data_IF_681410247178
#
_entry.id   IF_681410247178
#
_cell.length_a   1.000
_cell.length_b   1.000
_cell.length_c   1.000
_cell.angle_alpha   90.00
_cell.angle_beta   90.00
_cell.angle_gamma   90.00
#
_symmetry.space_group_name_H-M   'P 1'
#
loop_
_entity.id
_entity.type
_entity.pdbx_description
1 polymer ?
#
# COMPACT_ATOMS: atom_id res chain seq x y z
N UNK A 1 -46.88 39.54 43.61
CA UNK A 1 -46.02 39.12 43.13
C UNK A 1 -46.68 37.46 42.55
N UNK A 2 -46.31 37.44 40.97
CA UNK A 2 -47.26 35.95 40.35
C UNK A 2 -46.79 34.60 41.08
N UNK A 3 -47.31 33.95 42.02
CA UNK A 3 -47.39 32.34 41.92
C UNK A 3 -47.16 31.70 40.69
N UNK A 4 -47.98 31.81 39.89
CA UNK A 4 -48.14 31.29 38.24
C UNK A 4 -46.63 30.95 37.95
N UNK A 5 -45.81 32.20 38.08
CA UNK A 5 -44.30 32.55 37.56
C UNK A 5 -43.24 31.64 38.09
N UNK A 6 -43.35 31.22 39.49
CA UNK A 6 -42.49 30.47 39.97
C UNK A 6 -42.69 28.71 39.86
N UNK A 7 -43.89 28.70 39.70
CA UNK A 7 -44.43 27.19 39.66
C UNK A 7 -44.08 26.88 37.81
N UNK A 8 -43.99 27.63 36.82
CA UNK A 8 -43.22 27.40 35.88
C UNK A 8 -41.79 27.67 35.71
N UNK A 9 -40.92 28.21 36.25
CA UNK A 9 -39.80 28.56 36.34
C UNK A 9 -39.24 27.07 37.10
N UNK A 10 -39.77 26.34 38.37
CA UNK A 10 -39.35 24.94 38.72
C UNK A 10 -39.49 24.21 37.62
N UNK A 11 -40.51 24.16 37.04
CA UNK A 11 -40.87 23.11 36.00
C UNK A 11 -39.66 23.35 34.54
N UNK A 12 -39.36 24.10 34.46
CA UNK A 12 -38.42 24.56 33.23
C UNK A 12 -37.10 24.11 33.72
N UNK A 13 -36.60 24.28 35.32
CA UNK A 13 -34.94 23.98 35.83
C UNK A 13 -35.88 22.52 35.78
N UNK A 14 -36.63 21.53 36.03
CA UNK A 14 -36.15 20.24 35.73
C UNK A 14 -36.31 19.74 34.69
N UNK A 15 -36.86 20.29 33.91
CA UNK A 15 -36.65 19.55 32.69
C UNK A 15 -35.04 20.02 32.05
N UNK A 16 -34.88 21.28 32.37
CA UNK A 16 -33.26 21.37 32.04
C UNK A 16 -32.61 20.41 32.55
N UNK A 17 -32.55 20.19 34.22
CA UNK A 17 -31.65 19.43 34.59
C UNK A 17 -32.01 17.76 33.94
N UNK A 18 -32.86 17.40 33.88
CA UNK A 18 -33.16 15.41 33.20
C UNK A 18 -32.46 16.16 31.87
N UNK A 19 -33.03 17.14 31.01
CA UNK A 19 -32.38 17.21 29.60
C UNK A 19 -30.74 17.05 29.48
N UNK A 20 -30.18 17.96 30.46
CA UNK A 20 -28.69 17.68 30.89
C UNK A 20 -28.08 16.54 31.40
N UNK A 21 -28.80 15.71 32.43
CA UNK A 21 -28.44 14.60 32.64
C UNK A 21 -28.34 13.29 31.21
N UNK A 22 -29.58 13.30 30.90
CA UNK A 22 -29.48 12.67 29.36
C UNK A 22 -28.44 13.07 28.68
N UNK A 23 -28.16 14.00 28.38
CA UNK A 23 -27.09 14.06 27.89
C UNK A 23 -25.50 13.93 27.83
N UNK A 24 -25.70 14.28 29.53
CA UNK A 24 -24.15 13.96 30.12
C UNK A 24 -24.41 12.31 30.07
N UNK A 25 -25.06 11.23 30.16
CA UNK A 25 -25.35 10.02 29.70
C UNK A 25 -24.68 9.50 28.41
N UNK A 26 -25.16 9.98 27.51
CA UNK A 26 -25.31 9.83 26.02
C UNK A 26 -23.79 10.18 25.73
N UNK A 27 -23.11 11.03 26.03
CA UNK A 27 -21.64 11.48 25.95
C UNK A 27 -20.71 10.34 26.66
N UNK A 28 -21.20 10.04 28.38
CA UNK A 28 -20.49 9.39 29.02
C UNK A 28 -20.54 7.93 28.11
N UNK A 29 -21.25 7.62 28.10
CA UNK A 29 -21.67 5.68 26.97
C UNK A 29 -21.10 6.08 25.56
N UNK A 30 -21.27 6.68 25.11
CA UNK A 30 -20.28 6.87 23.70
C UNK A 30 -18.68 7.20 23.86
N UNK A 31 -18.16 7.86 24.92
CA UNK A 31 -17.35 8.01 24.91
C UNK A 31 -16.55 6.61 25.86
N UNK A 32 -17.51 6.09 26.58
CA UNK A 32 -16.87 4.66 26.66
C UNK A 32 -16.94 3.62 25.53
N UNK A 33 -18.03 3.30 24.69
CA UNK A 33 -18.24 2.57 23.90
C UNK A 33 -16.59 3.19 22.19
N UNK A 34 -16.52 4.19 22.26
CA UNK A 34 -14.96 4.86 21.80
C UNK A 34 -13.79 4.23 22.41
N UNK A 35 -13.50 4.01 23.82
CA UNK A 35 -12.40 4.07 23.98
C UNK A 35 -12.46 2.52 24.32
N UNK A 36 -13.33 1.38 23.82
CA UNK A 36 -13.19 0.27 24.07
C UNK A 36 -14.42 -0.11 22.79
N UNK A 37 -13.93 0.27 21.51
CA UNK A 37 -14.56 -0.27 20.39
C UNK A 37 -14.01 -2.05 19.88
N UNK A 38 -13.54 -2.18 20.07
CA UNK A 38 -12.75 -4.09 20.40
C UNK A 38 -13.99 -4.62 21.00
N UNK A 39 -14.50 -4.40 22.12
CA UNK A 39 -15.56 -5.04 23.16
C UNK A 39 -16.71 -5.35 22.97
N UNK A 40 -16.66 -3.85 21.49
CA UNK A 40 -18.59 -3.96 21.77
C UNK A 40 -18.32 -3.97 19.78
N UNK A 41 -17.15 -4.46 18.78
CA UNK A 41 -17.75 -4.45 17.82
C UNK A 41 -17.57 -3.50 16.88
N UNK A 42 -17.53 -2.40 17.58
CA UNK A 42 -18.00 -1.14 17.17
C UNK A 42 -16.50 -0.99 15.93
N UNK A 43 -16.12 -1.35 15.59
CA UNK A 43 -14.58 -1.15 14.62
C UNK A 43 -15.30 -0.97 12.84
N UNK A 44 -16.37 -2.14 12.75
CA UNK A 44 -16.75 -2.81 11.64
C UNK A 44 -17.99 -1.76 11.74
N UNK A 45 -18.70 -0.87 12.75
CA UNK A 45 -19.92 -0.01 12.44
C UNK A 45 -19.82 1.10 11.37
N UNK A 46 -20.39 0.79 10.00
CA UNK A 46 -20.33 1.65 9.45
C UNK A 46 -21.45 2.84 9.21
N UNK A 47 -20.89 4.00 10.00
CA UNK A 47 -22.18 4.75 9.79
C UNK A 47 -22.42 5.32 8.52
N UNK A 48 -23.28 4.97 8.32
CA UNK A 48 -24.08 5.26 6.69
C UNK A 48 -24.05 6.87 6.79
N UNK A 49 -23.01 7.23 5.51
CA UNK A 49 -22.92 8.97 5.22
C UNK A 49 -24.08 9.24 5.16
N UNK A 50 -25.91 9.06 5.16
CA UNK A 50 -26.62 9.55 4.52
C UNK A 50 -27.16 10.74 6.17
N UNK A 51 -26.03 10.34 7.27
CA UNK A 51 -26.65 11.17 8.40
C UNK A 51 -25.87 12.06 8.72
N UNK A 52 -24.56 12.14 8.47
CA UNK A 52 -23.60 12.88 9.16
C UNK A 52 -22.85 13.97 7.47
N UNK A 53 -22.74 15.15 7.58
CA UNK A 53 -21.97 16.43 6.96
C UNK A 53 -21.13 15.53 6.41
N UNK A 54 -20.82 15.81 4.89
CA UNK A 54 -19.37 14.68 4.55
C UNK A 54 -17.84 16.01 4.67
N UNK A 55 -18.39 17.09 5.56
CA UNK A 55 -17.10 17.58 5.97
C UNK A 55 -16.41 16.60 7.32
N UNK A 56 -17.24 15.88 7.74
CA UNK A 56 -16.83 14.42 8.76
C UNK A 56 -16.22 13.38 8.21
N UNK A 57 -16.53 12.97 7.27
CA UNK A 57 -16.08 12.02 6.34
C UNK A 57 -14.36 12.69 5.42
N UNK A 58 -14.34 13.64 5.31
CA UNK A 58 -13.02 14.07 4.86
C UNK A 58 -11.65 14.05 5.93
N UNK A 59 -12.13 13.81 7.05
CA UNK A 59 -11.38 14.14 8.52
C UNK A 59 -10.61 12.43 8.74
N UNK A 60 -11.38 11.73 7.97
CA UNK A 60 -10.59 10.43 8.61
C UNK A 60 -9.95 9.58 7.67
N UNK A 61 -10.38 10.17 6.65
CA UNK A 61 -9.51 9.36 5.36
C UNK A 61 -8.31 10.63 4.67
N UNK A 62 -8.33 11.09 5.45
CA UNK A 62 -7.31 12.75 5.31
C UNK A 62 -5.79 12.47 5.89
N UNK A 63 -5.39 10.87 6.56
CA UNK A 63 -4.07 10.92 6.48
C UNK A 63 -3.45 9.79 6.86
N UNK A 64 -4.20 8.49 5.79
CA UNK A 64 -3.42 6.89 5.22
C UNK A 64 -2.63 7.36 4.19
N UNK A 65 -1.70 7.46 4.12
CA UNK A 65 -0.99 7.25 3.32
C UNK A 65 -0.60 5.97 1.85
N UNK A 66 -1.44 5.87 1.05
CA UNK A 66 -1.67 5.12 0.16
C UNK A 66 0.12 5.57 -0.29
N UNK A 67 1.13 3.90 -0.15
CA UNK A 67 2.43 3.93 -0.76
C UNK A 67 2.37 3.35 -1.91
N UNK A 68 1.71 1.87 -2.09
CA UNK A 68 0.96 0.42 -2.87
C UNK A 68 -0.51 0.55 -3.49
N UNK A 69 -0.48 0.34 -5.00
CA UNK A 69 -1.52 -0.23 -4.52
C UNK A 69 -1.51 -1.55 -6.05
N UNK A 70 -2.23 -2.80 -5.91
CA UNK A 70 -2.12 -3.83 -6.36
C UNK A 70 -3.28 -4.18 -6.77
N UNK A 71 -3.37 -5.15 -7.75
CA UNK A 71 -4.89 -5.23 -8.44
C UNK A 71 -4.37 -6.97 -8.69
N UNK A 72 -5.42 -7.85 -8.43
CA UNK A 72 -5.54 -9.45 -8.61
C UNK A 72 -5.40 -9.35 -10.30
N UNK A 73 -4.82 -9.89 -11.46
CA UNK A 73 -4.76 -9.82 -12.59
C UNK A 73 -6.00 -10.68 -13.00
N UNK A 74 -7.29 -10.17 -14.26
CA UNK A 74 -8.09 -10.75 -14.63
C UNK A 74 -9.30 -10.42 -13.39
N UNK A 75 -9.26 -9.48 -12.22
CA UNK A 75 -10.58 -10.04 -11.65
C UNK A 75 -11.47 -8.41 -11.41
N UNK A 76 -10.65 -7.46 -11.46
CA UNK A 76 -10.92 -6.16 -11.65
C UNK A 76 -11.93 -6.02 -10.54
N UNK A 77 -12.06 -6.51 -9.41
CA UNK A 77 -12.91 -6.78 -8.22
C UNK A 77 -11.89 -7.00 -7.03
N UNK A 78 -10.79 -7.37 -7.00
CA UNK A 78 -9.60 -7.60 -5.90
C UNK A 78 -8.43 -6.86 -6.22
N UNK A 79 -8.56 -5.58 -4.72
CA UNK A 79 -7.10 -4.93 -5.03
C UNK A 79 -6.75 -4.87 -3.66
N UNK A 80 -5.56 -4.44 -3.57
CA UNK A 80 -4.60 -4.51 -2.30
C UNK A 80 -4.18 -2.88 -2.33
N UNK A 81 -4.43 -2.45 -1.12
CA UNK A 81 -3.52 -0.88 -0.88
C UNK A 81 -2.73 -1.24 0.22
N UNK A 82 -1.43 -0.58 0.12
CA UNK A 82 -0.13 -0.48 0.77
C UNK A 82 -0.44 0.25 1.66
N UNK A 83 -0.45 0.63 2.81
CA UNK A 83 -0.07 1.77 3.75
C UNK A 83 0.57 1.73 4.62
N UNK A 84 1.00 2.99 5.32
CA UNK A 84 1.44 3.24 6.35
C UNK A 84 1.12 2.69 7.79
N UNK A 85 0.10 2.29 7.59
CA UNK A 85 -0.70 1.13 9.15
C UNK A 85 -0.91 0.09 8.52
N UNK A 86 -0.08 -0.50 7.49
CA UNK A 86 -0.84 -1.75 6.63
C UNK A 86 -1.36 -2.08 5.55
N UNK A 87 -1.78 -3.20 5.48
CA UNK A 87 -2.24 -3.47 3.65
C UNK A 87 -3.93 -3.76 4.09
N UNK A 88 -4.92 -2.61 2.84
CA UNK A 88 -6.37 -3.37 3.10
C UNK A 88 -6.05 -4.00 1.77
N UNK A 89 -7.62 -4.87 1.98
CA UNK A 89 -7.86 -5.51 0.62
C UNK A 89 -9.42 -5.24 0.56
N UNK A 90 -9.96 -4.91 -0.81
CA UNK A 90 -11.19 -4.80 -1.63
C UNK A 90 -11.66 -6.32 -2.12
N UNK A 91 -12.81 -6.23 -2.06
CA UNK A 91 -13.58 -7.48 -2.83
C UNK A 91 -14.25 -6.93 -3.95
N UNK A 92 -14.97 -5.62 -3.89
CA UNK A 92 -16.07 -4.97 -4.90
C UNK A 92 -15.28 -4.11 -5.99
N UNK A 93 -14.28 -3.68 -5.94
CA UNK A 93 -13.81 -2.86 -6.78
C UNK A 93 -13.30 -1.45 -6.14
N UNK A 94 -12.93 -1.71 -4.89
CA UNK A 94 -12.43 -0.52 -4.39
C UNK A 94 -13.87 -0.06 -3.56
N UNK A 95 -14.50 -0.28 -3.01
CA UNK A 95 -15.96 0.89 -2.90
C UNK A 95 -16.05 -0.03 -1.28
N UNK A 96 -15.31 -1.00 -1.08
CA UNK A 96 -15.23 -0.77 0.84
C UNK A 96 -13.90 -1.69 0.95
N UNK A 97 -13.21 -1.56 2.06
CA UNK A 97 -11.78 -1.91 2.54
C UNK A 97 -12.08 -2.81 3.57
N UNK A 98 -11.38 -3.99 3.96
CA UNK A 98 -10.89 -4.26 4.97
C UNK A 98 -9.57 -4.60 5.29
N UNK A 99 -8.97 -4.18 6.56
CA UNK A 99 -7.70 -4.34 6.85
C UNK A 99 -6.94 -6.06 6.97
N UNK A 100 -6.05 -6.54 6.78
CA UNK A 100 -5.55 -7.52 6.08
C UNK A 100 -4.09 -7.84 7.43
N UNK A 101 -4.12 -7.55 8.65
CA UNK A 101 -2.58 -6.65 9.08
C UNK A 101 -2.00 -8.61 9.76
N UNK A 102 -2.58 -9.37 9.83
CA UNK A 102 -2.42 -10.56 10.76
C UNK A 102 -1.08 -11.29 10.45
N UNK A 103 -0.20 -11.27 11.40
CA UNK A 103 1.75 -11.85 11.12
C UNK A 103 1.77 -10.45 10.82
N UNK A 104 1.95 -9.28 10.14
CA UNK A 104 2.37 -8.31 10.22
C UNK A 104 2.97 -7.75 11.04
N UNK A 105 4.25 -7.41 11.71
CA UNK A 105 4.67 -6.82 12.48
C UNK A 105 5.60 -5.39 12.26
N UNK A 106 5.56 -5.62 10.94
CA UNK A 106 6.11 -3.69 10.36
C UNK A 106 4.99 -3.48 9.19
N UNK A 107 4.24 -2.27 9.75
CA UNK A 107 3.02 -2.27 8.85
C UNK A 107 3.12 -1.20 7.89
N UNK A 108 4.56 -0.48 7.96
CA UNK A 108 4.86 0.24 6.68
C UNK A 108 5.24 0.05 5.30
N UNK A 109 4.31 -0.15 4.40
CA UNK A 109 3.69 -1.47 3.45
C UNK A 109 4.03 -0.24 2.32
N UNK A 110 5.34 -0.22 1.30
CA UNK A 110 5.69 0.37 0.66
C UNK A 110 5.88 -0.27 -1.10
N UNK A 111 5.43 -1.67 -0.96
CA UNK A 111 5.49 -1.93 -2.04
C UNK A 111 4.35 -3.79 -1.54
N UNK A 112 3.51 -3.62 -2.78
CA UNK A 112 2.69 -4.90 -2.64
C UNK A 112 3.19 -5.31 -4.20
N UNK A 113 3.15 -7.09 -4.23
CA UNK A 113 3.32 -7.53 -5.47
C UNK A 113 2.35 -8.69 -5.56
N UNK A 114 1.64 -9.09 -6.49
CA UNK A 114 0.76 -10.33 -6.37
C UNK A 114 1.18 -11.45 -7.39
N UNK A 115 1.36 -12.50 -6.92
CA UNK A 115 1.64 -13.57 -7.97
C UNK A 115 0.67 -13.63 -9.01
N UNK A 116 1.13 -13.48 -10.61
CA UNK A 116 0.24 -13.73 -11.83
C UNK A 116 -0.46 -14.85 -11.57
N UNK A 117 -0.05 -16.29 -11.26
CA UNK A 117 -0.54 -17.37 -11.71
C UNK A 117 -1.20 -17.78 -10.41
N UNK A 118 -0.76 -17.00 -9.18
CA UNK A 118 -1.50 -17.73 -7.67
C UNK A 118 -1.76 -16.32 -7.25
N UNK A 119 -3.04 -16.01 -7.39
CA UNK A 119 -3.11 -14.77 -6.61
C UNK A 119 -3.16 -14.90 -5.24
N UNK A 120 -3.38 -15.69 -5.26
CA UNK A 120 -3.02 -16.22 -3.12
C UNK A 120 -2.36 -15.74 -2.59
N UNK A 121 -1.16 -15.47 -3.74
CA UNK A 121 0.30 -15.34 -2.63
C UNK A 121 0.55 -14.30 -3.35
N UNK A 122 1.19 -13.20 -2.24
CA UNK A 122 0.85 -11.85 -2.07
C UNK A 122 2.57 -11.36 -1.22
N UNK A 123 3.40 -10.76 -1.86
CA UNK A 123 4.29 -10.25 -1.34
C UNK A 123 3.97 -8.65 -0.98
N UNK A 124 4.74 -7.94 0.47
CA UNK A 124 4.14 -6.97 0.48
C UNK A 124 5.90 -6.38 1.44
N UNK A 125 6.57 -5.32 0.93
CA UNK A 125 7.64 -4.74 1.31
C UNK A 125 7.93 -3.53 1.90
N UNK A 126 8.28 -3.71 2.67
CA UNK A 126 8.66 -3.15 4.51
C UNK A 126 9.72 -1.89 4.77
N UNK A 127 9.75 -1.46 5.91
CA UNK A 127 10.84 -1.30 5.77
C UNK A 127 12.13 -2.37 6.60
N UNK A 128 11.41 -3.03 7.45
CA UNK A 128 12.22 -4.21 7.49
C UNK A 128 12.33 -6.03 7.08
N UNK A 129 12.26 -5.90 5.80
CA UNK A 129 11.91 -6.94 4.82
C UNK A 129 10.88 -7.06 3.43
N UNK A 130 10.53 -8.36 2.78
CA UNK A 130 9.75 -8.95 2.59
C UNK A 130 9.01 -9.55 3.40
N UNK A 131 7.60 -9.71 3.41
CA UNK A 131 6.44 -10.45 4.06
C UNK A 131 5.98 -11.17 2.75
N UNK A 132 5.61 -12.27 3.19
CA UNK A 132 4.81 -13.16 1.89
C UNK A 132 3.55 -13.77 2.57
N UNK A 133 2.69 -13.45 1.95
CA UNK A 133 0.84 -14.48 2.14
C UNK A 133 1.15 -15.51 1.04
N UNK A 134 0.16 -16.24 1.66
CA UNK A 134 -0.32 -17.49 0.68
C UNK A 134 -1.64 -17.84 0.98
N UNK A 135 -2.87 -16.69 1.23
CA UNK A 135 -3.91 -17.03 2.01
C UNK A 135 -4.65 -15.67 1.37
N UNK A 136 -3.79 -14.86 -0.11
CA UNK A 136 -4.85 -13.82 -0.44
C UNK A 136 -4.46 -12.27 0.74
N UNK A 137 -3.38 -12.64 1.71
CA UNK A 137 -3.30 -11.24 2.36
C UNK A 137 -4.33 -12.10 3.76
N UNK A 138 -4.90 -12.70 4.39
CA UNK A 138 -5.74 -13.22 5.23
C UNK A 138 -4.27 -13.12 6.68
N UNK A 139 -3.03 -13.86 6.05
CA UNK A 139 -2.20 -14.07 7.03
C UNK A 139 -0.74 -13.95 6.39
N UNK A 140 0.52 -13.19 7.23
CA UNK A 140 1.47 -12.92 6.57
C UNK A 140 2.07 -13.46 7.78
N UNK A 141 2.67 -15.22 6.83
CA UNK A 141 3.35 -16.41 7.88
C UNK A 141 4.89 -15.92 7.22
N UNK A 142 5.30 -15.64 6.61
CA UNK A 142 6.86 -15.50 6.22
C UNK A 142 7.44 -14.05 5.76
N UNK A 143 8.96 -13.92 6.83
CA UNK A 143 9.48 -13.53 6.45
C UNK A 143 10.94 -12.97 6.10
N UNK A 144 11.40 -12.05 5.21
CA UNK A 144 12.49 -12.44 4.80
C UNK A 144 13.50 -11.15 4.95
N UNK A 145 14.15 -11.18 5.52
CA UNK A 145 15.47 -9.84 5.93
C UNK A 145 16.75 -10.45 5.77
N UNK A 146 17.66 -9.79 6.67
CA UNK A 146 18.99 -9.90 6.73
C UNK A 146 19.45 -11.69 6.26
N UNK A 147 18.78 -12.42 7.31
CA UNK A 147 19.39 -13.80 7.25
C UNK A 147 18.71 -14.42 6.30
N UNK A 148 18.02 -14.00 5.40
CA UNK A 148 17.74 -14.66 3.84
C UNK A 148 18.92 -14.04 2.78
N UNK A 149 19.84 -13.00 3.13
CA UNK A 149 20.57 -12.44 2.50
C UNK A 149 20.32 -11.06 2.00
N UNK A 150 19.35 -10.48 2.35
CA UNK A 150 18.87 -9.35 1.90
C UNK A 150 19.26 -8.35 2.82
N UNK A 151 20.73 -8.01 2.59
CA UNK A 151 21.36 -7.12 3.71
C UNK A 151 21.23 -5.81 3.47
N UNK A 152 19.91 -5.10 2.92
CA UNK A 152 19.57 -3.99 3.08
C UNK A 152 17.74 -4.09 2.51
N UNK A 153 17.30 -4.12 4.10
CA UNK A 153 15.96 -4.84 4.31
C UNK A 153 14.22 -3.44 4.22
N UNK A 154 15.19 -2.05 4.05
CA UNK A 154 14.18 -1.71 3.33
C UNK A 154 13.70 -1.50 1.99
N UNK A 155 12.49 -2.01 1.76
CA UNK A 155 12.03 -2.39 0.38
C UNK A 155 11.33 -0.69 -0.44
N UNK A 156 11.55 -0.70 -1.62
CA UNK A 156 11.37 -0.05 -2.14
C UNK A 156 9.75 -0.11 -3.16
N UNK A 157 10.49 -1.28 -4.17
CA UNK A 157 9.19 -1.79 -4.79
C UNK A 157 9.70 -3.25 -5.10
N UNK A 158 8.74 -4.24 -5.52
CA UNK A 158 8.85 -5.44 -5.94
C UNK A 158 8.58 -6.18 -7.19
N UNK A 159 9.03 -7.01 -8.18
CA UNK A 159 8.84 -6.94 -9.19
C UNK A 159 8.83 -8.42 -9.18
N UNK A 160 7.77 -9.12 -9.59
CA UNK A 160 7.70 -10.22 -9.73
C UNK A 160 7.53 -10.80 -11.53
N UNK A 161 8.22 -11.82 -11.40
CA UNK A 161 8.17 -12.16 -12.88
C UNK A 161 7.24 -12.80 -13.62
N UNK A 162 6.65 -12.45 -14.47
CA UNK A 162 5.27 -12.52 -15.18
C UNK A 162 5.44 -14.16 -15.65
N UNK A 163 6.41 -14.80 -15.98
CA UNK A 163 6.07 -16.33 -16.46
C UNK A 163 7.00 -17.65 -15.53
N UNK A 164 7.54 -16.69 -14.71
CA UNK A 164 7.81 -17.77 -13.37
C UNK A 164 7.91 -16.75 -11.88
N UNK A 165 6.94 -17.23 -10.78
CA UNK A 165 6.69 -16.66 -9.99
C UNK A 165 7.80 -16.87 -8.59
N UNK A 166 8.63 -17.69 -9.17
CA UNK A 166 10.45 -17.83 -7.71
C UNK A 166 10.71 -16.56 -8.19
N UNK A 167 11.39 -16.18 -9.40
CA UNK A 167 12.29 -15.18 -9.70
C UNK A 167 11.49 -13.58 -9.39
N UNK A 168 11.67 -13.07 -8.25
CA UNK A 168 12.07 -11.82 -7.51
C UNK A 168 12.61 -10.91 -7.56
N UNK A 169 12.56 -9.64 -7.45
CA UNK A 169 13.60 -8.46 -7.92
C UNK A 169 13.03 -7.44 -6.63
N UNK A 170 13.64 -7.13 -5.97
CA UNK A 170 13.31 -5.99 -4.97
C UNK A 170 14.20 -4.93 -4.99
N UNK A 171 13.78 -3.10 -5.05
CA UNK A 171 14.82 -2.47 -5.03
C UNK A 171 14.48 -2.02 -3.84
N UNK A 172 16.03 -1.22 -3.08
CA UNK A 172 16.25 -1.55 -1.94
C UNK A 172 17.37 0.04 -1.60
N UNK A 173 17.61 0.72 -0.42
CA UNK A 173 18.43 1.69 -0.25
C UNK A 173 20.11 1.03 -0.86
N UNK A 174 20.12 0.02 -1.03
CA UNK A 174 21.60 -0.76 -1.47
C UNK A 174 21.42 -1.22 -2.89
N UNK A 175 20.71 -1.44 -3.29
CA UNK A 175 20.68 -1.09 -5.33
C UNK A 175 19.42 -2.81 -4.91
N UNK A 176 19.67 -3.12 -6.16
CA UNK A 176 18.90 -3.96 -6.59
C UNK A 176 18.77 -5.69 -5.93
N UNK A 177 17.73 -6.57 -5.21
CA UNK A 177 17.95 -7.56 -4.74
C UNK A 177 17.51 -8.93 -5.60
N UNK A 178 17.82 -9.80 -6.10
CA UNK A 178 16.96 -11.39 -6.72
C UNK A 178 16.94 -12.37 -5.96
N UNK A 179 16.04 -12.84 -5.77
CA UNK A 179 15.49 -13.93 -5.51
C UNK A 179 15.12 -15.11 -6.67
N UNK A 180 15.64 -16.11 -6.54
CA UNK A 180 15.39 -17.44 -7.76
C UNK A 180 14.67 -18.41 -6.76
N UNK A 181 13.69 -18.36 -5.60
CA UNK A 181 12.87 -19.82 -4.63
C UNK A 181 12.11 -18.80 -4.06
N UNK A 182 11.20 -17.53 -4.72
CA UNK A 182 10.03 -17.06 -3.95
C UNK A 182 10.21 -16.80 -2.84
N UNK A 183 11.55 -16.26 -2.58
CA UNK A 183 11.52 -15.03 -1.79
C UNK A 183 12.84 -15.90 -0.41
N UNK A 184 12.74 -17.15 -0.49
CA UNK A 184 14.15 -17.60 0.30
C UNK A 184 14.88 -16.82 0.46
N UNK A 185 15.65 -17.00 -0.47
CA UNK A 185 16.83 -16.18 -0.38
C UNK A 185 17.25 -15.68 -1.21
N UNK A 186 18.13 -14.18 -0.96
CA UNK A 186 18.55 -12.70 -1.65
C UNK A 186 19.82 -12.77 -2.06
N UNK A 187 20.24 -12.60 -3.05
CA UNK A 187 21.70 -11.49 -3.77
C UNK A 187 21.52 -10.40 -4.53
N UNK A 188 22.59 -9.77 -4.38
CA UNK A 188 22.54 -8.45 -4.62
C UNK A 188 23.04 -8.64 -6.31
N UNK A 189 21.77 -8.10 -7.41
CA UNK A 189 21.98 -8.53 -8.95
C UNK A 189 23.31 -7.18 -9.59
N UNK A 190 22.93 -5.91 -8.31
CA UNK A 190 23.25 -4.53 -9.62
C UNK A 190 23.38 -3.77 -8.75
N UNK A 191 24.25 -2.76 -8.68
CA UNK A 191 24.52 -1.29 -8.44
C UNK A 191 24.19 -1.19 -6.81
N UNK A 192 25.39 -0.88 -6.38
CA UNK A 192 25.73 -0.68 -5.03
C UNK A 192 25.32 1.09 -4.77
N UNK A 193 24.15 1.63 -5.35
CA UNK A 193 23.14 2.77 -5.52
C UNK A 193 21.76 2.50 -5.06
N UNK A 194 20.81 3.52 -4.42
CA UNK A 194 19.61 3.26 -3.98
C UNK A 194 19.02 2.90 -5.20
N UNK A 195 18.13 2.10 -5.28
CA UNK A 195 16.87 1.68 -6.51
C UNK A 195 15.90 2.16 -5.53
N UNK A 196 14.60 2.71 -6.11
CA UNK A 196 13.43 3.08 -5.83
C UNK A 196 12.33 1.99 -6.69
N UNK A 197 12.53 2.20 -7.57
CA UNK A 197 11.77 1.01 -9.06
C UNK A 197 12.31 0.20 -9.31
N UNK A 198 11.70 -1.17 -9.84
CA UNK A 198 12.50 -2.23 -10.54
C UNK A 198 10.62 -2.77 -10.90
N UNK A 199 10.94 -2.83 -12.47
CA UNK A 199 9.29 -3.09 -13.12
C UNK A 199 9.94 -3.82 -14.24
N UNK A 200 9.20 -5.25 -14.83
CA UNK A 200 9.66 -6.24 -15.67
C UNK A 200 8.65 -5.23 -16.83
N UNK A 201 9.59 -5.47 -17.97
CA UNK A 201 8.45 -5.19 -19.40
C UNK A 201 7.27 -6.09 -19.19
N UNK A 202 5.88 -4.85 -19.67
CA UNK A 202 4.82 -5.86 -19.97
C UNK A 202 4.37 -6.66 -20.75
N UNK A 203 5.40 -6.21 -21.89
CA UNK A 203 5.61 -7.24 -23.17
C UNK A 203 7.05 -8.46 -23.23
N UNK A 204 7.85 -8.00 -22.36
CA UNK A 204 8.52 -9.36 -22.45
C UNK A 204 9.50 -9.15 -21.10
N UNK A 205 9.10 -10.04 -20.48
CA UNK A 205 9.52 -10.77 -19.56
C UNK A 205 10.92 -10.64 -19.06
N UNK A 206 12.21 -11.15 -20.11
CA UNK A 206 13.12 -10.73 -20.19
C UNK A 206 13.79 -9.60 -19.67
N UNK A 207 13.27 -8.40 -20.25
CA UNK A 207 13.35 -6.97 -20.13
C UNK A 207 12.94 -6.11 -18.73
N UNK A 208 13.93 -6.06 -17.65
CA UNK A 208 13.61 -5.04 -16.74
C UNK A 208 14.46 -3.67 -16.76
N UNK A 209 13.59 -2.54 -16.02
CA UNK A 209 13.61 -1.46 -15.71
C UNK A 209 13.94 -1.57 -14.60
N UNK A 210 15.28 -0.76 -14.34
CA UNK A 210 15.39 -0.29 -12.41
C UNK A 210 15.32 1.08 -12.26
N UNK A 211 15.01 1.67 -11.54
CA UNK A 211 15.09 3.39 -11.36
C UNK A 211 15.87 3.90 -10.13
N UNK A 212 16.77 5.12 -9.74
CA UNK A 212 17.10 5.81 -8.58
C UNK A 212 17.35 6.96 -8.58
N UNK A 213 17.85 7.93 -7.30
CA UNK A 213 17.76 8.86 -7.82
C UNK A 213 19.05 9.37 -9.12
N UNK A 214 20.41 8.12 -9.04
CA UNK A 214 21.28 7.92 -10.04
C UNK A 214 21.25 8.15 -11.53
N UNK A 215 19.79 7.47 -11.84
CA UNK A 215 19.13 7.34 -13.32
C UNK A 215 18.62 5.98 -13.17
N UNK A 216 18.74 5.10 -14.76
CA UNK A 216 17.70 4.57 -14.85
C UNK A 216 18.44 3.48 -15.45
N UNK A 217 18.31 1.70 -14.96
CA UNK A 217 18.99 1.42 -16.07
C UNK A 217 18.11 0.04 -16.32
N UNK A 218 18.46 -0.37 -17.38
CA UNK A 218 17.40 -1.02 -18.27
C UNK A 218 18.62 -3.14 -17.91
N UNK A 219 17.80 -4.00 -17.80
CA UNK A 219 18.30 -5.29 -18.53
C UNK A 219 17.46 -5.61 -19.70
N UNK A 220 18.18 -6.88 -19.92
CA UNK A 220 17.50 -7.43 -21.56
C UNK A 220 18.24 -8.98 -21.03
N UNK A 221 18.50 -9.03 -19.67
CA UNK A 221 18.72 -10.79 -19.77
C UNK A 221 18.13 -11.11 -18.26
N UNK A 222 17.15 -10.77 -18.00
CA UNK A 222 16.08 -10.63 -16.77
C UNK A 222 17.13 -11.08 -15.70
N UNK A 223 17.57 -9.62 -15.53
CA UNK A 223 18.32 -8.96 -14.78
C UNK A 223 19.54 -9.35 -14.26
N UNK A 224 20.41 -10.19 -15.39
CA UNK A 224 22.05 -10.35 -14.94
C UNK A 224 22.94 -9.63 -15.37
N UNK A 225 22.42 -8.72 -16.10
CA UNK A 225 23.42 -7.88 -16.53
C UNK A 225 22.14 -5.78 -16.39
N UNK A 226 22.81 -4.97 -16.27
CA UNK A 226 21.95 -3.49 -16.18
C UNK A 226 23.10 -2.64 -16.92
N UNK A 227 22.38 -2.23 -18.24
CA UNK A 227 22.62 -0.41 -18.25
C UNK A 227 22.09 0.70 -18.35
N UNK A 228 23.25 1.51 -18.22
CA UNK A 228 22.13 2.96 -17.70
C UNK A 228 21.50 3.27 -19.52
N UNK A 229 20.17 3.91 -18.98
CA UNK A 229 19.30 3.96 -20.17
C UNK A 229 19.11 5.52 -20.24
N UNK A 230 19.16 6.32 -21.58
CA UNK A 230 18.70 7.73 -21.14
C UNK A 230 20.00 8.57 -21.06
N UNK A 231 20.64 9.04 -22.07
CA UNK A 231 21.96 9.96 -22.60
C UNK A 231 21.42 11.18 -21.14
N UNK A 232 20.45 11.59 -21.42
CA UNK A 232 19.80 12.68 -20.46
C UNK A 232 19.35 12.55 -19.02
N UNK A 233 20.13 13.06 -17.94
CA UNK A 233 19.69 13.29 -16.50
C UNK A 233 18.13 13.61 -16.77
N UNK A 234 17.84 12.48 -16.50
CA UNK A 234 16.15 12.17 -16.45
C UNK A 234 15.93 12.45 -14.98
N UNK A 235 15.21 13.54 -13.93
CA UNK A 235 15.02 13.96 -12.81
C UNK A 235 14.39 12.43 -12.56
N UNK A 236 14.72 11.84 -10.80
CA UNK A 236 14.12 11.16 -9.97
C UNK A 236 12.75 10.55 -10.46
N UNK A 237 12.95 9.40 -11.30
CA UNK A 237 11.73 8.79 -11.26
C UNK A 237 10.60 8.07 -10.37
N UNK A 238 9.22 8.71 -10.07
CA UNK A 238 8.34 8.35 -9.70
C UNK A 238 7.29 7.07 -10.17
N UNK A 239 7.44 6.72 -11.27
CA UNK A 239 6.70 5.89 -11.84
C UNK A 239 6.91 5.53 -12.93
N UNK A 240 7.00 3.87 -13.31
CA UNK A 240 7.42 3.49 -15.13
C UNK A 240 6.36 2.51 -15.12
N UNK A 241 6.15 2.63 -16.38
CA UNK A 241 5.36 1.87 -17.12
C UNK A 241 5.58 1.91 -18.52
N UNK A 242 5.68 0.55 -18.92
CA UNK A 242 5.75 -0.19 -20.68
C UNK A 242 4.57 -0.42 -20.91
N UNK A 243 4.40 -0.41 -22.37
CA UNK A 243 3.34 -1.04 -22.94
C UNK A 243 2.98 -2.87 -23.34
N UNK A 244 2.44 -3.35 -23.42
CA UNK A 244 1.83 -4.21 -24.01
C UNK A 244 2.35 -5.11 -24.90
N UNK A 245 2.41 -4.03 -25.98
CA UNK A 245 2.56 -4.36 -27.19
C UNK A 245 3.89 -4.07 -27.65
N UNK A 246 4.77 -3.27 -27.40
CA UNK A 246 5.75 -3.00 -27.62
C UNK A 246 6.57 -2.82 -26.49
N UNK A 247 7.73 -3.43 -26.02
CA UNK A 247 8.85 -3.07 -25.18
C UNK A 247 9.48 -1.85 -25.31
N UNK A 248 9.85 -1.16 -26.51
CA UNK A 248 9.99 0.25 -27.05
C UNK A 248 9.37 1.04 -25.94
N UNK A 249 8.61 1.03 -26.12
CA UNK A 249 7.71 2.23 -25.81
C UNK A 249 7.31 2.29 -24.24
N UNK A 250 8.13 3.35 -23.15
CA UNK A 250 7.98 3.61 -22.21
C UNK A 250 7.63 4.76 -21.64
N UNK A 251 7.17 4.93 -20.24
CA UNK A 251 6.17 5.85 -19.58
C UNK A 251 6.63 6.25 -18.28
N UNK A 252 7.65 7.55 -18.17
CA UNK A 252 7.63 7.78 -16.68
C UNK A 252 7.24 8.79 -15.80
N UNK A 253 6.91 8.57 -14.64
CA UNK A 253 6.39 10.43 -13.96
C UNK A 253 7.84 10.98 -13.19
N UNK A 254 8.11 11.90 -13.52
CA UNK A 254 8.85 12.29 -12.36
C UNK A 254 8.40 13.48 -11.45
N UNK A 255 9.13 14.10 -10.84
CA UNK A 255 8.45 15.53 -10.13
C UNK A 255 8.22 16.66 -10.98
N UNK A 256 9.14 16.82 -12.67
CA UNK A 256 8.37 18.02 -13.11
C UNK A 256 8.22 17.39 -14.46
N UNK A 257 7.17 16.29 -14.72
CA UNK A 257 6.03 15.46 -15.37
C UNK A 257 6.48 14.95 -15.91
N UNK A 258 5.81 14.01 -17.55
CA UNK A 258 5.83 13.03 -17.80
C UNK A 258 7.18 12.92 -18.77
N UNK A 259 7.43 11.92 -18.88
CA UNK A 259 8.25 11.86 -20.12
C UNK A 259 8.51 10.79 -20.60
N UNK A 260 8.79 10.49 -22.24
CA UNK A 260 8.04 9.34 -22.77
C UNK A 260 9.48 8.82 -23.83
N UNK A 261 9.60 7.14 -23.51
CA UNK A 261 10.78 6.64 -25.09
C UNK A 261 9.88 6.32 -25.88
N UNK A 262 10.67 6.43 -27.08
CA UNK A 262 10.23 4.77 -28.36
C UNK A 262 11.52 4.27 -28.17
N UNK A 263 12.41 4.02 -27.64
CA UNK A 263 13.14 3.34 -28.22
C UNK A 263 13.76 2.68 -26.57
N UNK A 264 12.94 2.32 -26.30
CA UNK A 264 13.71 1.34 -24.75
C UNK A 264 14.27 2.18 -23.97
N UNK A 265 14.51 3.66 -23.72
CA UNK A 265 14.98 4.23 -23.29
C UNK A 265 16.71 4.41 -23.57
N UNK A 266 17.07 3.70 -25.08
CA UNK A 266 18.19 3.41 -25.66
C UNK A 266 18.43 5.30 -25.69
#
# INVERSE_FOLDING_TARGET
MNIRFFKNTRIIHKWIGILSAIFVLILSVSGFLLMHPEEFGIEQAQISGKYLPEKYFKVQHARRRIQSLAMVPGSGQILYAGTDIGVYRSQDGGKTWLQTNQGLFDQDIRALAIDPKDPSTIYAGTSRGVFKSEDAGDTWSDWFDETSGLTHTKIHDIALHPDNPEILFVATDGGIFQSLDAGESWQPVSTKQPVQIVKFSASNSDILYASGKTGTLRSNNNGRDWNPVWEKVIPAITTLVSLNTDPEFLYSGTATGLYQSFNGGR
#
